data_IF_749084996222
#
_entry.id   IF_749084996222
#
_cell.length_a   1.000
_cell.length_b   1.000
_cell.length_c   1.000
_cell.angle_alpha   90.00
_cell.angle_beta   90.00
_cell.angle_gamma   90.00
#
_symmetry.space_group_name_H-M   'P 1'
#
loop_
_entity.id
_entity.type
_entity.pdbx_description
1 polymer ?
#
# COMPACT_ATOMS: atom_id res chain seq x y z
N UNK A 1 -41.04 -61.62 -10.19
CA UNK A 1 -40.23 -60.90 -9.60
C UNK A 1 -39.37 -61.78 -9.49
N UNK A 2 -39.04 -63.08 -9.07
CA UNK A 2 -37.81 -64.15 -9.51
C UNK A 2 -37.14 -63.93 -10.61
N UNK A 3 -37.55 -63.71 -11.76
CA UNK A 3 -36.51 -63.31 -12.94
C UNK A 3 -36.29 -62.40 -13.19
N UNK A 4 -36.56 -61.44 -12.48
CA UNK A 4 -36.11 -60.23 -12.86
C UNK A 4 -34.67 -59.83 -11.87
N UNK A 5 -34.44 -60.85 -10.67
CA UNK A 5 -33.63 -60.92 -9.76
C UNK A 5 -32.81 -61.65 -10.38
N UNK A 6 -32.24 -62.64 -10.99
CA UNK A 6 -31.67 -63.34 -11.44
C UNK A 6 -31.21 -62.89 -12.81
N UNK A 7 -31.82 -61.99 -13.59
CA UNK A 7 -31.42 -61.04 -14.32
C UNK A 7 -30.42 -60.12 -14.05
N UNK A 8 -30.45 -59.34 -13.04
CA UNK A 8 -29.72 -58.32 -12.30
C UNK A 8 -28.63 -59.61 -11.24
N UNK A 9 -28.55 -60.38 -11.20
CA UNK A 9 -27.71 -60.95 -10.38
C UNK A 9 -26.40 -61.43 -11.35
N UNK A 10 -27.10 -61.71 -12.41
CA UNK A 10 -26.38 -62.15 -13.74
C UNK A 10 -25.10 -60.95 -14.60
N UNK A 11 -26.02 -59.96 -14.52
CA UNK A 11 -25.55 -58.57 -14.88
C UNK A 11 -24.19 -57.94 -13.81
N UNK A 12 -24.66 -58.49 -12.72
CA UNK A 12 -23.56 -58.16 -11.93
C UNK A 12 -22.15 -58.80 -11.58
N UNK A 13 -22.72 -59.76 -12.92
CA UNK A 13 -21.10 -60.56 -12.67
C UNK A 13 -20.62 -60.46 -14.22
N UNK A 14 -21.03 -58.85 -14.56
CA UNK A 14 -20.26 -58.18 -15.68
C UNK A 14 -19.27 -57.55 -15.38
N UNK A 15 -17.76 -57.66 -15.58
CA UNK A 15 -16.93 -56.41 -15.52
C UNK A 15 -17.25 -54.79 -15.53
N UNK A 16 -18.26 -54.91 -17.16
CA UNK A 16 -18.30 -53.69 -17.48
C UNK A 16 -19.43 -52.83 -16.72
N UNK A 17 -20.61 -53.71 -16.45
CA UNK A 17 -21.60 -53.56 -15.68
C UNK A 17 -21.21 -53.00 -14.23
N UNK A 18 -20.43 -53.65 -13.32
CA UNK A 18 -20.08 -53.18 -12.36
C UNK A 18 -19.31 -52.12 -12.59
N UNK A 19 -17.99 -51.57 -12.96
CA UNK A 19 -17.59 -50.29 -13.88
C UNK A 19 -18.57 -49.17 -13.90
N UNK A 20 -19.28 -49.32 -14.45
CA UNK A 20 -20.96 -48.46 -15.08
C UNK A 20 -21.18 -48.09 -13.83
N UNK A 21 -21.77 -48.96 -13.23
CA UNK A 21 -22.24 -48.61 -11.92
C UNK A 21 -22.02 -47.70 -11.11
N UNK A 22 -20.40 -48.16 -10.52
CA UNK A 22 -19.63 -47.33 -10.06
C UNK A 22 -18.79 -46.04 -10.47
N UNK A 23 -19.16 -45.45 -11.37
CA UNK A 23 -19.16 -44.27 -12.40
C UNK A 23 -20.68 -43.82 -11.65
N UNK A 24 -21.84 -44.13 -12.37
CA UNK A 24 -23.18 -43.53 -11.66
C UNK A 24 -22.85 -43.33 -10.46
N UNK A 25 -22.76 -43.80 -9.66
CA UNK A 25 -22.80 -44.05 -7.77
C UNK A 25 -21.77 -42.65 -7.59
N UNK A 26 -20.41 -42.57 -8.18
CA UNK A 26 -19.43 -41.72 -8.45
C UNK A 26 -20.33 -40.04 -8.61
N UNK A 27 -20.77 -40.27 -10.01
CA UNK A 27 -21.99 -39.19 -10.67
C UNK A 27 -22.58 -38.77 -9.57
N UNK A 28 -23.62 -39.44 -9.49
CA UNK A 28 -24.45 -39.14 -8.19
C UNK A 28 -23.98 -38.48 -7.07
N UNK A 29 -22.92 -39.13 -6.23
CA UNK A 29 -22.32 -38.73 -5.09
C UNK A 29 -21.79 -36.94 -5.88
N UNK A 30 -21.26 -36.89 -6.49
CA UNK A 30 -20.84 -35.29 -7.07
C UNK A 30 -22.30 -34.47 -7.37
N UNK A 31 -23.24 -35.13 -8.60
CA UNK A 31 -24.35 -34.26 -8.33
C UNK A 31 -25.27 -33.41 -6.90
N UNK A 32 -24.94 -34.54 -6.03
CA UNK A 32 -25.57 -34.52 -4.78
C UNK A 32 -25.03 -33.45 -4.21
N UNK A 33 -23.39 -33.59 -3.93
CA UNK A 33 -22.96 -32.52 -3.23
C UNK A 33 -22.79 -31.00 -3.88
N UNK A 34 -22.86 -30.57 -5.15
CA UNK A 34 -22.61 -29.99 -6.35
C UNK A 34 -24.70 -29.27 -5.65
N UNK A 35 -25.59 -29.84 -5.35
CA UNK A 35 -26.66 -29.45 -5.06
C UNK A 35 -26.79 -28.89 -3.48
N UNK A 36 -25.91 -30.05 -2.75
CA UNK A 36 -26.00 -29.11 -1.40
C UNK A 36 -25.29 -27.74 -1.73
N UNK A 37 -23.94 -27.70 -2.03
CA UNK A 37 -23.72 -26.04 -2.06
C UNK A 37 -24.30 -25.22 -2.85
N UNK A 38 -24.92 -25.58 -3.95
CA UNK A 38 -25.46 -24.41 -4.48
C UNK A 38 -26.65 -24.18 -4.35
N UNK A 39 -27.81 -24.97 -3.39
CA UNK A 39 -29.59 -24.92 -3.16
C UNK A 39 -29.46 -24.69 -1.63
N UNK A 40 -28.36 -26.05 -0.86
CA UNK A 40 -28.35 -25.74 0.77
C UNK A 40 -27.78 -24.70 1.16
N UNK A 41 -26.69 -24.68 0.56
CA UNK A 41 -25.74 -23.51 1.31
C UNK A 41 -25.01 -22.53 0.33
N UNK A 42 -26.62 -21.97 -0.69
CA UNK A 42 -25.77 -21.20 -1.87
C UNK A 42 -26.43 -19.83 -1.60
N UNK A 43 -26.99 -19.10 -0.14
CA UNK A 43 -26.92 -18.32 0.32
C UNK A 43 -25.89 -18.04 1.05
N UNK A 44 -25.17 -18.79 1.84
CA UNK A 44 -24.00 -18.77 2.81
C UNK A 44 -22.93 -18.25 2.39
N UNK A 45 -23.13 -18.92 0.90
CA UNK A 45 -21.37 -18.40 0.04
C UNK A 45 -21.92 -17.62 -0.63
N UNK A 46 -22.86 -16.66 -1.07
CA UNK A 46 -23.41 -15.25 -1.50
C UNK A 46 -23.05 -14.68 -0.31
N UNK A 47 -23.37 -14.60 0.60
CA UNK A 47 -23.46 -13.62 1.75
C UNK A 47 -21.72 -13.38 1.93
N UNK A 48 -20.67 -14.39 2.20
CA UNK A 48 -19.71 -14.83 2.28
C UNK A 48 -18.90 -14.00 1.19
N UNK A 49 -19.25 -14.33 -0.17
CA UNK A 49 -18.47 -13.85 -1.65
C UNK A 49 -19.11 -12.04 -1.35
N UNK A 50 -20.11 -11.66 -0.96
CA UNK A 50 -20.32 -10.32 -0.72
C UNK A 50 -19.94 -9.58 0.23
N UNK A 51 -19.48 -10.12 1.13
CA UNK A 51 -19.14 -9.66 2.35
C UNK A 51 -17.27 -9.52 2.28
N UNK A 52 -16.94 -10.51 1.41
CA UNK A 52 -15.92 -10.50 1.04
C UNK A 52 -15.21 -9.38 -0.38
N UNK A 53 -16.47 -9.24 -0.61
CA UNK A 53 -15.99 -8.35 -2.07
C UNK A 53 -16.68 -6.84 -1.65
N UNK A 54 -17.56 -6.48 -0.74
CA UNK A 54 -18.25 -5.32 -0.28
C UNK A 54 -17.13 -4.48 0.51
N UNK A 55 -16.66 -3.84 -0.30
CA UNK A 55 -15.08 -2.59 0.98
C UNK A 55 -16.15 -1.81 1.65
N UNK A 56 -16.17 -2.54 3.10
CA UNK A 56 -16.89 -1.26 3.84
C UNK A 56 -15.87 -0.37 4.02
N UNK A 57 -16.13 0.94 3.93
CA UNK A 57 -15.16 2.36 4.16
C UNK A 57 -15.68 2.43 5.50
N UNK A 58 -15.16 2.89 6.98
CA UNK A 58 -15.35 3.41 7.88
C UNK A 58 -15.38 4.39 7.54
N UNK A 59 -16.84 5.47 7.41
CA UNK A 59 -16.46 6.91 7.46
C UNK A 59 -16.08 7.54 9.07
N UNK A 60 -15.05 8.10 9.14
CA UNK A 60 -14.72 8.75 10.59
C UNK A 60 -15.95 9.55 10.37
N UNK A 61 -16.74 9.69 11.37
CA UNK A 61 -17.94 11.05 11.60
C UNK A 61 -16.58 12.32 12.46
N UNK A 62 -17.30 13.44 11.99
CA UNK A 62 -16.50 14.58 12.34
C UNK A 62 -17.21 14.99 13.71
N UNK A 63 -15.96 15.60 14.51
CA UNK A 63 -16.45 16.08 15.80
C UNK A 63 -17.19 17.45 16.03
N UNK A 64 -18.17 17.48 17.18
CA UNK A 64 -18.55 18.44 17.35
C UNK A 64 -18.27 19.76 17.95
N UNK A 65 -18.65 20.73 17.13
CA UNK A 65 -18.05 21.85 17.30
C UNK A 65 -18.00 22.47 18.52
N UNK A 66 -17.32 23.11 19.30
CA UNK A 66 -17.10 24.15 20.42
C UNK A 66 -17.31 25.62 20.29
N UNK A 67 -18.05 25.94 21.44
CA UNK A 67 -18.49 27.56 21.25
C UNK A 67 -18.42 28.34 22.87
N UNK A 68 -18.13 29.22 22.80
CA UNK A 68 -18.29 30.27 23.62
C UNK A 68 -19.72 30.21 23.81
N UNK A 69 -20.09 30.86 25.79
CA UNK A 69 -21.61 31.28 25.97
C UNK A 69 -22.35 32.20 25.37
N UNK A 70 -21.01 32.91 24.14
CA UNK A 70 -21.84 33.87 23.51
C UNK A 70 -21.99 33.43 22.02
N UNK A 71 -21.73 32.18 21.67
CA UNK A 71 -21.60 31.83 20.07
C UNK A 71 -20.56 31.47 19.48
N UNK A 72 -19.37 32.54 20.17
CA UNK A 72 -17.79 32.08 19.33
C UNK A 72 -17.64 31.18 19.33
N UNK A 73 -16.88 30.72 17.93
CA UNK A 73 -16.11 29.39 17.70
C UNK A 73 -14.96 29.00 18.72
N UNK A 74 -14.98 28.58 19.55
CA UNK A 74 -13.40 27.50 20.19
C UNK A 74 -12.36 26.62 19.71
N UNK A 75 -13.50 25.83 19.17
CA UNK A 75 -13.07 24.34 18.02
C UNK A 75 -14.68 24.33 16.54
N UNK A 76 -14.26 24.70 15.82
CA UNK A 76 -14.70 23.95 14.83
C UNK A 76 -14.13 23.23 13.61
N UNK A 77 -14.91 22.76 12.85
CA UNK A 77 -13.86 21.85 11.74
C UNK A 77 -14.04 22.50 10.64
N UNK A 78 -13.51 22.52 9.86
CA UNK A 78 -13.06 23.25 8.74
C UNK A 78 -12.82 21.64 7.60
N UNK A 79 -13.57 21.60 6.54
CA UNK A 79 -13.69 20.77 5.68
C UNK A 79 -11.79 21.33 4.85
N UNK A 80 -11.07 20.10 4.57
CA UNK A 80 -9.99 20.32 3.48
C UNK A 80 -9.94 18.86 2.74
N UNK A 81 -9.35 19.25 1.59
CA UNK A 81 -9.23 17.95 0.72
C UNK A 81 -7.57 16.96 0.99
N UNK A 82 -7.49 15.64 0.55
CA UNK A 82 -6.83 15.28 0.81
C UNK A 82 -6.15 14.33 -0.07
N UNK A 83 -5.21 14.19 -0.77
CA UNK A 83 -5.02 13.14 -0.98
C UNK A 83 -4.56 11.64 -0.70
N UNK A 84 -5.11 10.52 -1.27
CA UNK A 84 -4.95 9.22 -0.90
C UNK A 84 -4.72 8.25 -1.77
N UNK A 85 -3.92 7.17 -1.43
CA UNK A 85 -3.55 6.16 -2.59
C UNK A 85 -4.25 5.16 -1.80
N UNK A 86 -5.06 4.89 -2.70
CA UNK A 86 -5.94 2.75 -2.55
C UNK A 86 -4.75 1.92 -2.67
N UNK A 87 -4.59 0.86 -1.73
CA UNK A 87 -3.51 -0.07 -1.78
C UNK A 87 -3.72 -1.28 -2.42
N UNK A 88 -5.84 -1.30 -2.68
CA UNK A 88 -6.26 -2.44 -3.08
C UNK A 88 -6.19 -2.69 -4.48
N UNK A 89 -6.01 -1.10 -5.80
CA UNK A 89 -5.91 -0.80 -6.68
C UNK A 89 -4.39 -1.66 -7.04
N UNK A 90 -4.08 -2.68 -7.90
CA UNK A 90 -2.94 -2.76 -8.57
C UNK A 90 -2.51 -1.63 -9.62
N UNK A 91 -1.34 -1.44 -9.09
CA UNK A 91 -0.65 -0.31 -9.93
C UNK A 91 0.17 -1.12 -11.04
N UNK A 92 -0.43 -1.31 -11.96
CA UNK A 92 0.14 -1.65 -13.05
C UNK A 92 -0.06 -0.63 -14.41
N UNK A 93 1.31 -0.12 -14.13
CA UNK A 93 0.99 0.94 -15.40
C UNK A 93 1.35 0.70 -17.31
N UNK A 94 0.87 0.78 -17.95
CA UNK A 94 1.06 0.19 -19.27
C UNK A 94 2.23 0.90 -19.73
N UNK A 95 2.74 0.38 -20.96
CA UNK A 95 3.94 1.26 -21.87
C UNK A 95 4.01 2.72 -21.80
N UNK A 96 2.81 3.26 -22.40
CA UNK A 96 2.71 4.79 -22.54
C UNK A 96 3.00 5.26 -21.47
N UNK A 97 2.11 4.84 -20.52
CA UNK A 97 2.24 5.74 -19.03
C UNK A 97 2.94 5.62 -18.06
N UNK A 98 4.35 4.40 -18.29
CA UNK A 98 5.52 4.10 -17.67
C UNK A 98 6.29 4.96 -18.82
N UNK A 99 6.18 5.54 -19.59
CA UNK A 99 6.91 6.32 -20.61
C UNK A 99 6.80 7.77 -20.33
N UNK A 100 5.81 8.01 -20.19
CA UNK A 100 5.59 9.44 -19.92
C UNK A 100 6.07 9.61 -18.13
N UNK A 101 5.43 9.05 -17.30
CA UNK A 101 6.25 9.11 -16.05
C UNK A 101 7.46 9.08 -16.15
N UNK A 102 8.75 8.62 -17.00
CA UNK A 102 10.12 8.27 -16.38
C UNK A 102 10.40 9.08 -17.69
N UNK A 103 9.75 9.80 -18.74
CA UNK A 103 9.87 11.11 -19.33
C UNK A 103 10.12 12.37 -18.74
N UNK A 104 9.11 13.26 -18.04
CA UNK A 104 8.83 14.08 -17.06
C UNK A 104 9.66 13.97 -15.85
N UNK A 105 9.86 12.93 -15.11
CA UNK A 105 10.76 12.57 -14.36
C UNK A 105 12.33 12.91 -14.45
N UNK A 106 12.48 12.24 -15.94
CA UNK A 106 13.96 12.58 -16.38
C UNK A 106 14.38 13.92 -16.68
N UNK A 107 13.43 14.57 -17.55
CA UNK A 107 13.70 15.76 -17.73
C UNK A 107 13.30 16.99 -16.62
N UNK A 108 12.69 16.30 -15.83
CA UNK A 108 12.93 17.60 -14.24
C UNK A 108 13.97 17.22 -13.64
N UNK A 109 14.54 16.08 -13.66
CA UNK A 109 15.71 15.87 -12.80
C UNK A 109 16.87 16.83 -13.74
N UNK A 110 17.36 16.79 -14.89
CA UNK A 110 18.17 17.02 -16.08
C UNK A 110 18.00 18.51 -15.50
N UNK A 111 16.77 19.70 -15.54
CA UNK A 111 16.33 20.60 -15.53
C UNK A 111 16.81 20.98 -14.09
N UNK A 112 16.69 20.25 -12.79
CA UNK A 112 17.16 20.74 -11.81
C UNK A 112 18.73 19.95 -11.29
N UNK A 113 19.83 19.78 -12.53
CA UNK A 113 20.81 19.55 -12.26
C UNK A 113 21.32 17.96 -11.16
N UNK A 114 20.87 17.21 -11.57
CA UNK A 114 20.38 15.98 -10.95
C UNK A 114 20.91 15.03 -12.14
N UNK A 115 22.66 14.52 -12.66
CA UNK A 115 22.82 14.25 -13.68
C UNK A 115 23.17 12.74 -13.49
N UNK A 116 22.97 12.15 -12.08
CA UNK A 116 24.11 11.32 -11.85
C UNK A 116 22.68 10.04 -11.30
N UNK A 117 21.47 9.79 -12.07
CA UNK A 117 20.24 8.91 -11.24
C UNK A 117 20.95 7.69 -12.52
N UNK A 118 21.76 6.46 -11.97
CA UNK A 118 21.81 5.34 -12.65
C UNK A 118 22.07 4.41 -11.52
N UNK A 119 21.15 3.40 -11.67
CA UNK A 119 21.15 2.30 -11.16
C UNK A 119 21.36 0.87 -11.97
N UNK A 120 21.74 0.96 -13.61
CA UNK A 120 22.62 0.02 -14.22
C UNK A 120 23.66 -0.79 -14.18
N UNK A 121 23.98 -1.76 -14.05
CA UNK A 121 25.18 -2.53 -13.31
C UNK A 121 25.56 -2.40 -14.78
N UNK A 122 25.70 -1.72 -15.80
CA UNK A 122 26.88 -1.36 -16.68
C UNK A 122 27.64 -0.02 -16.51
N UNK A 123 28.92 0.19 -16.97
CA UNK A 123 29.68 1.18 -17.28
C UNK A 123 29.57 2.25 -18.07
N UNK A 124 29.43 3.39 -17.55
CA UNK A 124 28.76 4.42 -17.65
C UNK A 124 29.42 5.25 -19.13
N UNK A 125 30.94 4.75 -19.85
CA UNK A 125 31.67 4.89 -21.24
C UNK A 125 31.42 3.45 -21.73
N UNK A 126 32.15 3.73 -23.11
CA UNK A 126 32.52 2.53 -24.32
C UNK A 126 33.65 2.16 -23.91
N UNK A 127 34.01 1.33 -24.20
CA UNK A 127 33.28 -0.25 -24.34
C UNK A 127 32.32 -0.43 -22.80
N UNK A 128 31.04 -0.75 -23.28
CA UNK A 128 30.15 -1.14 -21.90
C UNK A 128 30.83 -2.48 -21.29
N UNK A 129 30.40 -2.78 -20.14
CA UNK A 129 31.16 -4.26 -19.58
C UNK A 129 30.33 -3.94 -18.23
N UNK A 130 29.67 -5.12 -17.46
CA UNK A 130 29.17 -5.59 -16.58
C UNK A 130 29.85 -4.99 -14.94
N UNK A 131 29.35 -4.24 -13.91
CA UNK A 131 30.12 -3.76 -13.15
C UNK A 131 29.96 -4.57 -11.81
N UNK A 132 29.30 -5.93 -11.87
CA UNK A 132 29.27 -6.95 -10.68
C UNK A 132 30.38 -6.74 -9.88
N UNK A 133 30.40 -7.02 -8.72
CA UNK A 133 31.47 -7.04 -7.75
C UNK A 133 31.54 -8.54 -7.12
N UNK A 134 32.45 -9.26 -6.85
CA UNK A 134 32.85 -10.53 -6.26
C UNK A 134 33.61 -11.21 -7.37
N UNK A 135 33.41 -12.61 -6.79
CA UNK A 135 34.57 -13.53 -7.34
C UNK A 135 33.83 -13.62 -9.14
N UNK A 136 34.61 -14.64 -9.85
CA UNK A 136 34.09 -14.60 -11.24
C UNK A 136 32.40 -15.77 -11.38
N UNK A 137 32.90 -16.56 -10.67
CA UNK A 137 31.77 -17.10 -10.24
C UNK A 137 30.10 -16.14 -9.81
N UNK A 138 30.37 -15.68 -9.25
CA UNK A 138 29.39 -14.67 -8.24
C UNK A 138 28.89 -13.84 -9.04
N UNK A 139 29.79 -13.23 -10.04
CA UNK A 139 29.56 -12.33 -11.12
C UNK A 139 29.26 -12.92 -12.18
N UNK A 140 29.11 -14.12 -12.87
CA UNK A 140 28.35 -14.55 -13.74
C UNK A 140 26.57 -15.34 -12.82
N UNK A 141 26.71 -15.53 -11.81
CA UNK A 141 25.07 -15.87 -11.46
C UNK A 141 24.79 -14.24 -10.98
N UNK A 142 25.35 -13.14 -10.76
CA UNK A 142 24.51 -12.06 -10.73
C UNK A 142 24.53 -11.15 -12.30
N UNK A 143 25.31 -11.85 -13.06
CA UNK A 143 24.70 -11.43 -14.30
C UNK A 143 23.75 -12.01 -15.16
N UNK A 144 23.31 -13.42 -14.89
CA UNK A 144 22.30 -14.01 -15.26
C UNK A 144 21.54 -13.53 -14.47
N UNK A 145 21.21 -13.97 -13.06
CA UNK A 145 19.79 -12.82 -12.20
C UNK A 145 19.37 -11.86 -12.90
N UNK A 146 20.04 -10.78 -13.04
CA UNK A 146 20.00 -9.35 -13.61
C UNK A 146 19.10 -9.44 -14.66
N UNK A 147 19.88 -10.23 -15.77
CA UNK A 147 19.61 -10.71 -17.20
C UNK A 147 17.75 -11.28 -17.02
N UNK A 148 17.58 -12.29 -15.90
CA UNK A 148 16.43 -12.69 -15.90
C UNK A 148 15.50 -11.73 -15.67
N UNK A 149 15.94 -10.83 -14.80
CA UNK A 149 15.13 -9.84 -13.94
C UNK A 149 14.64 -8.48 -15.56
N UNK A 150 14.88 -8.91 -16.43
CA UNK A 150 15.19 -7.81 -17.43
C UNK A 150 14.31 -8.43 -18.52
N UNK A 151 13.88 -9.87 -18.00
CA UNK A 151 13.11 -10.25 -18.84
C UNK A 151 13.77 -10.72 -20.24
N UNK A 152 14.78 -11.49 -19.64
CA UNK A 152 15.68 -11.99 -21.06
C UNK A 152 15.46 -13.62 -21.06
N UNK A 153 15.68 -14.37 -22.18
CA UNK A 153 15.61 -15.77 -22.00
C UNK A 153 16.91 -16.21 -22.12
N UNK A 154 16.50 -17.57 -21.34
CA UNK A 154 18.24 -18.20 -21.35
C UNK A 154 19.04 -18.43 -22.35
N UNK A 155 18.24 -18.07 -23.44
CA UNK A 155 18.83 -18.43 -25.09
C UNK A 155 19.79 -17.31 -24.61
N UNK A 156 19.41 -16.10 -24.44
CA UNK A 156 19.86 -14.58 -24.21
C UNK A 156 20.73 -14.05 -23.79
N UNK A 157 21.23 -15.24 -22.83
CA UNK A 157 22.30 -14.57 -21.47
C UNK A 157 23.09 -14.22 -21.87
N UNK A 158 24.15 -14.71 -23.18
CA UNK A 158 25.22 -14.84 -23.68
C UNK A 158 25.69 -13.17 -24.08
N UNK A 159 24.25 -12.45 -23.92
CA UNK A 159 24.34 -11.35 -24.67
C UNK A 159 25.59 -10.18 -23.71
N UNK A 160 26.21 -9.26 -24.55
CA UNK A 160 27.26 -8.85 -23.98
C UNK A 160 26.41 -6.86 -23.67
N UNK A 161 26.99 -6.73 -22.51
CA UNK A 161 26.39 -5.26 -21.98
C UNK A 161 26.12 -4.02 -23.26
N UNK A 162 26.56 -4.40 -24.32
CA UNK A 162 26.15 -3.53 -25.35
C UNK A 162 24.78 -3.99 -25.96
N UNK A 163 24.81 -5.26 -26.02
CA UNK A 163 23.33 -5.72 -26.19
C UNK A 163 22.17 -5.89 -25.82
N UNK A 164 22.54 -5.74 -24.41
CA UNK A 164 21.26 -5.94 -23.11
C UNK A 164 21.24 -4.28 -23.44
N UNK A 165 21.68 -3.41 -23.45
CA UNK A 165 21.11 -1.68 -23.05
C UNK A 165 20.59 -1.86 -24.66
N UNK A 166 21.16 -2.05 -25.80
CA UNK A 166 20.03 -1.87 -27.16
C UNK A 166 18.99 -2.41 -26.85
N UNK A 167 18.76 -4.26 -25.91
CA UNK A 167 17.32 -4.23 -26.14
C UNK A 167 16.51 -3.55 -25.12
N UNK A 168 16.90 -3.26 -23.95
CA UNK A 168 16.70 -2.34 -22.71
C UNK A 168 15.77 -1.08 -23.49
N UNK A 169 16.70 -0.16 -24.91
CA UNK A 169 16.44 0.79 -25.28
C UNK A 169 15.36 1.11 -25.96
N UNK A 170 15.03 -0.34 -26.63
CA UNK A 170 13.85 -1.05 -27.69
C UNK A 170 12.32 -1.07 -26.32
N UNK A 171 13.16 -2.11 -25.78
CA UNK A 171 12.16 -2.61 -24.55
C UNK A 171 11.22 -1.30 -23.97
N UNK A 172 11.79 -0.42 -23.22
CA UNK A 172 11.26 0.65 -22.73
C UNK A 172 11.06 1.89 -23.75
N UNK A 173 11.11 1.72 -24.91
CA UNK A 173 10.83 2.89 -25.96
C UNK A 173 11.84 4.33 -25.70
N UNK A 174 12.66 4.12 -25.57
CA UNK A 174 14.04 5.49 -24.75
C UNK A 174 13.45 6.26 -25.89
N UNK A 175 13.83 7.92 -25.69
CA UNK A 175 13.12 8.93 -26.52
C UNK A 175 14.67 9.20 -27.23
N UNK A 176 14.69 8.86 -28.41
CA UNK A 176 15.95 9.16 -29.50
C UNK A 176 16.75 10.07 -28.81
N UNK A 177 16.17 11.62 -29.05
CA UNK A 177 16.92 12.70 -28.80
C UNK A 177 17.82 13.06 -26.86
N UNK A 178 17.71 11.27 -26.51
CA UNK A 178 18.18 11.77 -25.00
C UNK A 178 19.65 11.50 -25.49
N UNK A 179 20.91 12.12 -24.45
CA UNK A 179 21.91 12.03 -24.38
C UNK A 179 22.07 10.49 -23.72
N UNK A 180 23.82 10.06 -23.85
CA UNK A 180 23.66 8.72 -22.93
C UNK A 180 23.11 8.57 -21.88
N UNK A 181 23.73 9.59 -21.03
CA UNK A 181 23.28 9.69 -19.57
C UNK A 181 22.19 10.14 -19.24
N UNK A 182 21.05 10.99 -19.87
CA UNK A 182 19.66 11.01 -19.55
C UNK A 182 18.95 9.18 -19.98
N UNK A 183 19.35 8.30 -21.50
CA UNK A 183 19.10 7.28 -21.56
C UNK A 183 19.00 6.21 -20.59
N UNK A 184 20.43 6.74 -19.46
CA UNK A 184 20.62 5.41 -18.42
C UNK A 184 19.71 6.37 -17.05
N UNK A 185 19.57 7.20 -16.72
CA UNK A 185 18.36 7.81 -15.92
C UNK A 185 17.06 7.61 -16.36
N UNK A 186 16.86 7.94 -17.52
CA UNK A 186 15.17 7.28 -18.03
C UNK A 186 14.86 5.69 -17.97
N UNK A 187 15.88 4.91 -17.76
CA UNK A 187 16.03 3.63 -17.81
C UNK A 187 15.91 3.23 -16.24
N UNK A 188 17.04 3.84 -15.05
CA UNK A 188 16.79 3.74 -13.89
C UNK A 188 15.60 3.85 -13.51
N UNK A 189 14.88 4.66 -14.16
CA UNK A 189 13.30 5.10 -13.52
C UNK A 189 12.38 4.18 -14.53
N UNK A 190 12.42 4.03 -15.72
CA UNK A 190 11.73 3.08 -16.25
C UNK A 190 11.26 1.70 -15.53
N UNK A 191 13.03 1.32 -15.43
CA UNK A 191 12.80 -0.06 -15.03
C UNK A 191 12.77 -0.48 -13.32
N UNK A 192 12.21 1.11 -12.54
CA UNK A 192 11.55 0.74 -10.94
C UNK A 192 10.10 0.24 -10.79
N UNK A 193 9.78 -0.64 -9.94
CA UNK A 193 8.49 -0.90 -9.81
C UNK A 193 7.30 0.18 -10.15
N UNK A 194 6.90 0.07 -10.29
CA UNK A 194 5.34 1.10 -11.08
C UNK A 194 4.79 2.00 -9.57
N UNK A 195 4.82 1.29 -8.44
CA UNK A 195 4.87 2.09 -7.05
C UNK A 195 5.90 3.46 -6.98
N UNK A 196 6.92 2.95 -7.26
CA UNK A 196 7.99 3.61 -6.81
C UNK A 196 8.09 4.63 -8.29
N UNK A 197 7.41 4.20 -9.00
CA UNK A 197 7.55 5.47 -10.21
C UNK A 197 6.56 6.51 -10.18
N UNK A 198 5.18 5.89 -9.29
CA UNK A 198 4.08 6.77 -9.52
C UNK A 198 4.62 7.77 -7.93
N UNK A 199 5.12 6.72 -6.83
CA UNK A 199 5.27 7.64 -5.60
C UNK A 199 6.56 8.86 -6.04
N UNK A 200 7.63 8.45 -6.56
CA UNK A 200 8.59 9.31 -7.36
C UNK A 200 7.66 10.66 -7.80
N UNK A 201 7.08 10.67 -8.94
CA UNK A 201 6.22 11.51 -9.08
C UNK A 201 5.14 12.59 -8.65
N UNK A 202 4.54 11.57 -7.41
CA UNK A 202 3.62 11.94 -7.04
C UNK A 202 4.62 12.76 -5.65
N UNK A 203 5.46 12.77 -5.04
CA UNK A 203 6.11 13.20 -4.06
C UNK A 203 7.24 14.25 -4.69
N UNK A 204 7.35 14.24 -6.02
CA UNK A 204 7.70 15.52 -6.68
C UNK A 204 6.80 16.62 -7.04
N UNK A 205 5.80 16.30 -7.36
CA UNK A 205 4.38 17.01 -7.69
C UNK A 205 3.72 17.67 -6.44
N UNK A 206 3.75 16.86 -5.10
CA UNK A 206 3.20 17.57 -3.94
C UNK A 206 4.37 18.40 -3.65
N UNK A 207 5.57 18.32 -3.69
CA UNK A 207 6.71 19.46 -3.27
C UNK A 207 7.06 20.04 -4.37
N UNK A 208 6.52 20.18 -5.69
CA UNK A 208 6.48 21.56 -6.66
C UNK A 208 5.51 22.24 -6.02
N UNK A 209 3.51 22.01 -5.91
CA UNK A 209 2.99 22.42 -5.68
C UNK A 209 2.94 23.19 -3.71
N UNK A 210 4.04 22.45 -3.19
CA UNK A 210 4.48 23.06 -1.63
C UNK A 210 4.01 22.89 -0.54
N UNK A 211 3.29 21.17 -0.58
CA UNK A 211 1.98 20.53 -0.24
C UNK A 211 3.47 20.07 0.56
N UNK A 212 2.87 19.34 1.88
CA UNK A 212 3.52 18.92 2.96
C UNK A 212 3.16 17.32 2.99
N UNK A 213 3.83 16.30 3.00
CA UNK A 213 3.20 15.44 2.87
C UNK A 213 3.71 14.47 4.03
N UNK A 214 1.75 13.46 3.95
CA UNK A 214 1.76 12.96 5.85
C UNK A 214 2.40 11.88 5.60
N UNK A 215 3.23 11.17 6.85
CA UNK A 215 3.53 9.72 6.41
C UNK A 215 4.00 9.34 7.55
N UNK A 216 3.77 8.38 7.85
CA UNK A 216 4.13 7.29 9.23
C UNK A 216 5.71 6.74 9.45
N UNK A 217 6.99 7.81 8.72
CA UNK A 217 8.22 7.27 8.71
C UNK A 217 8.75 7.87 9.53
N UNK A 218 9.68 7.25 10.70
CA UNK A 218 9.87 7.72 11.67
C UNK A 218 11.02 8.38 11.58
N UNK A 219 11.46 9.58 10.54
CA UNK A 219 12.76 9.86 10.40
C UNK A 219 11.86 11.55 9.83
N UNK A 220 13.02 12.40 10.09
CA UNK A 220 11.86 13.94 10.41
C UNK A 220 12.14 14.14 8.44
N UNK A 221 11.17 15.06 8.23
CA UNK A 221 11.21 15.57 6.68
C UNK A 221 12.19 16.26 6.25
N UNK A 222 13.06 16.61 7.07
CA UNK A 222 13.79 17.72 6.83
C UNK A 222 15.71 17.32 7.15
N UNK A 223 16.44 17.53 6.25
CA UNK A 223 18.13 17.16 6.93
C UNK A 223 18.14 17.60 8.54
N UNK A 224 18.69 17.43 9.17
CA UNK A 224 19.39 16.01 8.39
C UNK A 224 18.41 14.61 9.19
N UNK A 225 17.76 14.28 8.75
CA UNK A 225 16.79 13.23 8.98
C UNK A 225 16.61 12.48 9.89
N UNK A 226 17.00 13.61 11.24
CA UNK A 226 16.68 12.57 12.59
C UNK A 226 15.92 11.52 12.93
N UNK A 227 16.23 10.72 13.68
CA UNK A 227 15.07 9.26 13.98
C UNK A 227 13.77 10.56 15.38
N UNK A 228 12.93 10.04 14.86
CA UNK A 228 11.22 10.81 15.44
C UNK A 228 11.13 9.83 17.31
N UNK A 229 12.10 8.93 17.75
CA UNK A 229 12.03 8.20 18.84
C UNK A 229 12.46 8.91 20.11
N UNK A 230 12.57 10.21 20.11
CA UNK A 230 12.72 10.71 21.16
C UNK A 230 13.86 10.32 22.33
N UNK A 231 15.27 9.93 21.51
CA UNK A 231 16.11 8.96 22.19
C UNK A 231 15.71 7.33 22.73
N UNK A 232 14.81 6.95 22.79
CA UNK A 232 14.37 5.79 22.91
C UNK A 232 15.11 5.01 21.66
N UNK A 233 16.11 4.21 21.97
CA UNK A 233 17.00 3.44 21.40
C UNK A 233 16.49 1.93 21.21
N UNK A 234 15.65 1.26 22.43
CA UNK A 234 14.66 0.03 22.56
C UNK A 234 13.32 0.24 21.13
N UNK A 235 13.13 1.35 20.77
CA UNK A 235 11.67 1.58 20.00
C UNK A 235 12.48 1.70 18.47
N UNK A 236 13.57 2.30 18.58
CA UNK A 236 14.54 2.60 17.21
C UNK A 236 14.89 1.10 16.63
N UNK A 237 15.32 0.60 17.81
CA UNK A 237 15.97 -0.82 17.34
C UNK A 237 14.84 -1.77 16.78
N UNK A 238 13.49 -1.70 17.71
CA UNK A 238 12.65 -2.53 16.92
C UNK A 238 11.76 -2.51 16.03
N UNK A 239 11.90 -0.94 15.65
CA UNK A 239 11.26 -0.38 14.29
C UNK A 239 12.70 -0.72 13.23
N UNK A 240 13.73 -0.67 13.27
CA UNK A 240 14.73 -1.03 12.45
C UNK A 240 14.45 -2.58 12.03
N UNK A 241 14.43 -3.64 12.88
CA UNK A 241 14.27 -5.31 13.14
C UNK A 241 12.80 -5.25 12.37
N UNK A 242 11.76 -4.51 12.16
CA UNK A 242 10.39 -4.32 11.62
C UNK A 242 10.46 -4.12 9.90
N UNK A 243 11.67 -3.29 9.71
CA UNK A 243 12.19 -3.39 8.62
C UNK A 243 13.33 -4.44 8.18
N UNK A 244 13.39 -5.37 8.81
CA UNK A 244 14.31 -6.76 8.61
C UNK A 244 15.54 -6.42 8.12
N UNK A 245 16.31 -5.44 9.02
CA UNK A 245 17.57 -4.61 9.16
C UNK A 245 17.42 -5.83 10.67
N UNK A 246 19.18 -6.04 10.74
CA UNK A 246 20.09 -7.12 10.98
C UNK A 246 21.50 -6.95 11.77
N UNK A 247 21.91 -7.02 12.73
CA UNK A 247 23.12 -7.67 13.02
C UNK A 247 23.82 -6.01 13.17
N UNK A 248 24.71 -5.57 11.86
CA UNK A 248 25.13 -4.12 12.27
C UNK A 248 24.57 -2.96 11.68
N UNK A 249 23.53 -3.56 11.30
CA UNK A 249 22.42 -2.34 10.60
C UNK A 249 21.35 -2.15 11.30
N UNK A 250 21.62 -2.34 12.42
CA UNK A 250 20.42 -1.91 13.67
C UNK A 250 21.28 -0.54 14.36
N UNK A 251 22.72 -0.38 13.95
CA UNK A 251 23.32 0.46 14.27
C UNK A 251 23.67 1.65 13.27
N UNK A 252 22.92 1.39 12.45
CA UNK A 252 23.08 2.58 11.13
C UNK A 252 22.34 3.83 11.59
N UNK A 253 23.07 4.92 11.67
CA UNK A 253 22.48 6.63 11.78
C UNK A 253 21.35 6.36 10.72
N UNK A 254 20.65 7.72 10.60
CA UNK A 254 19.33 7.90 10.08
C UNK A 254 20.21 7.86 8.86
N UNK A 255 21.42 8.90 8.29
CA UNK A 255 21.63 8.53 6.93
C UNK A 255 21.56 6.97 5.87
N UNK A 256 22.51 6.22 7.19
CA UNK A 256 22.60 4.48 6.37
C UNK A 256 21.42 4.19 6.64
N UNK A 257 20.30 4.35 7.92
CA UNK A 257 18.85 4.00 7.11
C UNK A 257 18.48 4.60 5.82
N UNK A 258 17.92 5.64 5.42
CA UNK A 258 17.91 5.99 4.52
C UNK A 258 18.37 5.10 3.09
N UNK A 259 19.39 4.96 3.10
CA UNK A 259 19.93 4.29 2.09
C UNK A 259 20.04 2.89 1.88
N UNK A 260 19.55 2.21 3.02
CA UNK A 260 18.97 1.05 3.54
C UNK A 260 17.39 0.83 3.13
N UNK A 261 17.04 1.35 3.00
CA UNK A 261 15.20 2.07 2.88
C UNK A 261 15.28 1.87 0.85
N UNK A 262 15.94 2.90 0.57
CA UNK A 262 16.10 2.83 -0.35
C UNK A 262 16.08 1.97 -1.50
N UNK A 263 17.50 1.25 -0.91
CA UNK A 263 17.63 -0.28 -1.84
C UNK A 263 16.77 -1.42 -0.92
N UNK A 264 16.22 -1.24 0.30
CA UNK A 264 14.68 -2.18 0.54
C UNK A 264 13.79 -1.55 -0.83
N UNK A 265 13.23 -0.67 -0.80
CA UNK A 265 12.22 -0.69 -1.83
C UNK A 265 12.40 -0.02 -3.22
N UNK A 266 14.41 -0.79 -3.42
CA UNK A 266 14.67 -0.40 -5.17
C UNK A 266 14.76 0.70 -5.37
N UNK A 267 14.61 1.78 -4.90
CA UNK A 267 14.77 3.24 -5.57
C UNK A 267 16.20 3.34 -6.38
N UNK A 268 15.95 4.27 -7.61
CA UNK A 268 17.26 4.27 -8.57
C UNK A 268 18.40 5.02 -7.29
N UNK A 269 19.90 4.65 -7.75
CA UNK A 269 20.65 5.71 -6.68
C UNK A 269 20.35 7.20 -7.14
N UNK A 270 21.17 7.97 -6.50
CA UNK A 270 21.58 9.54 -7.28
C UNK A 270 20.17 10.25 -7.20
N UNK A 271 19.36 9.66 -7.12
CA UNK A 271 17.96 10.81 -6.70
C UNK A 271 18.37 11.57 -5.03
N UNK A 272 18.10 13.03 -5.86
CA UNK A 272 17.96 14.23 -4.86
C UNK A 272 17.59 13.87 -3.74
N UNK A 273 18.12 13.57 -2.12
CA UNK A 273 18.00 13.06 -1.14
C UNK A 273 16.65 13.39 -0.13
N UNK A 274 16.00 14.97 -0.23
CA UNK A 274 14.60 15.15 -0.16
C UNK A 274 13.92 14.64 -0.70
N UNK A 275 13.73 13.74 -2.43
CA UNK A 275 12.56 13.39 -2.93
C UNK A 275 13.12 12.09 -2.57
N UNK A 276 13.70 11.31 -2.07
CA UNK A 276 14.05 10.26 -1.61
C UNK A 276 13.40 9.86 -0.64
N UNK A 277 13.49 11.07 0.45
CA UNK A 277 12.96 10.99 1.75
C UNK A 277 11.18 10.75 1.75
N UNK A 278 10.86 11.84 0.87
CA UNK A 278 9.61 11.88 0.46
C UNK A 278 9.11 10.64 -0.21
N UNK A 279 9.28 10.10 -1.10
CA UNK A 279 9.10 8.96 -2.03
C UNK A 279 9.31 7.67 -1.03
N UNK A 280 10.18 7.72 -0.22
CA UNK A 280 9.92 6.40 1.01
C UNK A 280 9.11 7.11 2.20
N UNK A 281 9.18 7.94 2.82
CA UNK A 281 7.72 8.27 3.42
C UNK A 281 6.44 7.70 2.91
N UNK A 282 5.89 7.87 1.35
CA UNK A 282 4.50 7.58 1.01
C UNK A 282 4.77 5.60 0.49
N UNK A 283 5.92 5.46 0.52
CA UNK A 283 6.29 3.70 -0.17
C UNK A 283 6.00 3.13 1.80
N UNK A 284 6.81 4.04 2.29
CA UNK A 284 6.82 3.10 3.77
C UNK A 284 5.13 3.49 4.31
N UNK A 285 4.42 4.19 4.47
CA UNK A 285 3.07 4.42 4.24
C UNK A 285 2.46 3.57 4.30
N UNK A 286 2.26 3.36 2.49
CA UNK A 286 1.76 1.33 2.09
C UNK A 286 2.25 0.62 2.20
N UNK A 287 3.64 -0.01 2.84
CA UNK A 287 4.13 -0.93 3.43
C UNK A 287 3.43 -1.19 4.78
N UNK A 288 3.58 -0.74 5.30
CA UNK A 288 2.51 -0.31 6.73
C UNK A 288 1.25 -0.96 6.50
N UNK A 289 0.56 -0.71 5.58
CA UNK A 289 -0.62 -0.97 4.69
C UNK A 289 -1.06 -2.44 4.13
N UNK A 290 -0.10 -3.03 3.51
CA UNK A 290 0.26 -4.15 2.39
C UNK A 290 -0.21 -5.46 3.13
N UNK A 291 -1.10 -5.63 4.50
CA UNK A 291 -2.00 -6.78 4.98
C UNK A 291 -3.49 -6.22 5.04
N UNK A 292 -3.57 -4.94 4.66
CA UNK A 292 -4.96 -3.93 4.90
C UNK A 292 -5.23 -3.31 3.56
N UNK A 293 -4.95 -3.81 2.14
CA UNK A 293 -5.20 -3.34 1.08
C UNK A 293 -5.96 -2.45 0.43
N UNK A 294 -7.61 -2.64 1.68
CA UNK A 294 -8.72 -1.87 1.17
C UNK A 294 -8.67 -0.79 2.05
N UNK A 295 -7.70 -0.63 2.64
CA UNK A 295 -7.71 1.15 3.24
C UNK A 295 -6.79 1.74 2.60
N UNK A 296 -7.19 2.91 2.45
CA UNK A 296 -6.86 4.03 1.47
C UNK A 296 -5.28 4.53 2.74
N UNK A 297 -4.71 5.23 1.89
CA UNK A 297 -3.45 5.78 2.62
C UNK A 297 -3.40 7.25 2.26
N UNK A 298 -3.87 8.10 3.49
CA UNK A 298 -3.84 9.81 3.09
C UNK A 298 -1.90 9.90 2.87
N UNK A 299 -1.70 10.52 1.82
CA UNK A 299 -0.45 11.05 1.43
C UNK A 299 -0.42 12.76 1.99
N UNK A 300 -1.40 13.53 1.21
CA UNK A 300 -1.12 14.83 1.59
C UNK A 300 -2.86 15.14 2.48
N UNK A 301 -2.57 16.13 3.36
CA UNK A 301 -4.07 16.94 4.04
C UNK A 301 -3.82 18.62 3.38
N UNK A 302 -5.17 19.14 3.69
CA UNK A 302 -4.92 20.47 3.27
C UNK A 302 -4.44 21.00 2.24
N UNK A 303 -4.43 20.12 0.95
CA UNK A 303 -3.91 20.09 -0.37
C UNK A 303 -4.62 21.80 -1.00
N UNK A 304 -3.88 21.93 -1.68
CA UNK A 304 -4.34 23.16 -2.47
C UNK A 304 -5.03 23.22 -3.99
N UNK A 305 -6.09 24.23 -4.37
CA UNK A 305 -6.28 23.93 -5.83
C UNK A 305 -5.71 23.54 -6.67
N UNK A 306 -4.78 23.74 -6.98
CA UNK A 306 -3.70 23.21 -8.17
C UNK A 306 -3.19 21.75 -8.00
N UNK A 307 -3.01 21.30 -6.98
CA UNK A 307 -2.74 19.75 -6.45
C UNK A 307 -3.95 18.88 -6.85
N UNK A 308 -5.08 19.69 -6.28
CA UNK A 308 -6.80 18.96 -6.45
C UNK A 308 -6.86 18.94 -8.14
N UNK A 309 -6.59 19.89 -9.02
CA UNK A 309 -6.49 19.82 -10.37
C UNK A 309 -5.85 18.75 -10.93
N UNK A 310 -4.30 19.11 -10.34
CA UNK A 310 -3.61 17.83 -11.14
C UNK A 310 -3.42 16.73 -10.73
N UNK A 311 -4.44 16.21 -9.74
CA UNK A 311 -4.71 14.96 -9.72
C UNK A 311 -5.71 14.37 -10.40
N UNK A 312 -6.61 15.16 -10.04
CA UNK A 312 -8.13 15.23 -11.00
C UNK A 312 -7.60 15.07 -12.57
N UNK A 313 -7.27 15.54 -13.19
CA UNK A 313 -6.73 16.22 -14.67
C UNK A 313 -6.01 14.52 -15.12
N UNK A 314 -4.90 14.13 -14.11
CA UNK A 314 -4.03 12.91 -14.07
C UNK A 314 -4.50 11.30 -13.71
N UNK A 315 -6.09 11.05 -13.67
CA UNK A 315 -6.67 9.88 -13.01
C UNK A 315 -6.52 8.77 -13.65
N UNK A 316 -6.61 8.73 -15.44
CA UNK A 316 -5.78 7.93 -15.97
C UNK A 316 -4.35 7.35 -15.72
N UNK A 317 -3.57 8.37 -15.23
CA UNK A 317 -2.09 7.88 -15.09
C UNK A 317 -2.08 7.37 -13.17
N UNK A 318 -3.08 7.60 -13.04
CA UNK A 318 -2.74 7.32 -11.34
C UNK A 318 -4.05 7.22 -10.67
N UNK A 319 -4.72 5.80 -11.33
CA UNK A 319 -5.88 5.18 -11.16
C UNK A 319 -6.00 4.60 -9.40
N UNK A 320 -5.17 4.40 -8.80
CA UNK A 320 -5.37 4.44 -7.38
C UNK A 320 -5.43 5.67 -6.40
N UNK A 321 -4.72 6.71 -6.93
CA UNK A 321 -4.75 8.21 -6.40
C UNK A 321 -6.10 8.65 -6.49
N UNK A 322 -6.81 8.94 -5.29
CA UNK A 322 -8.25 9.50 -4.77
C UNK A 322 -8.32 10.73 -4.22
N UNK A 323 -9.22 12.04 -4.82
CA UNK A 323 -8.81 12.99 -3.65
C UNK A 323 -10.55 12.67 -2.42
N UNK A 324 -10.14 12.92 -0.82
CA UNK A 324 -11.19 12.56 -0.42
C UNK A 324 -11.25 14.22 0.56
N UNK A 325 -12.24 14.21 1.09
CA UNK A 325 -12.40 15.25 2.13
C UNK A 325 -12.24 14.70 3.53
N UNK A 326 -11.71 15.75 3.76
CA UNK A 326 -10.90 15.06 5.31
C UNK A 326 -11.25 16.35 6.67
N UNK A 327 -12.03 16.30 7.59
CA UNK A 327 -12.57 17.27 8.83
C UNK A 327 -11.47 17.79 9.80
N UNK A 328 -10.41 18.98 9.18
CA UNK A 328 -9.42 19.29 9.82
C UNK A 328 -9.94 19.96 10.91
N UNK A 329 -10.09 19.63 12.05
CA UNK A 329 -10.07 20.66 13.57
C UNK A 329 -9.23 22.43 13.54
N UNK A 330 -10.38 22.98 13.69
CA UNK A 330 -9.67 24.78 13.26
C UNK A 330 -9.90 25.02 15.03
N UNK A 331 -8.92 25.84 15.87
CA UNK A 331 -9.06 26.16 17.11
C UNK A 331 -8.66 28.08 16.73
N UNK A 332 -9.87 28.74 16.50
CA UNK A 332 -9.20 30.57 16.41
C UNK A 332 -8.72 30.91 17.31
N UNK A 333 -8.93 30.42 18.60
CA UNK A 333 -8.36 30.77 19.34
C UNK A 333 -7.66 30.10 20.76
N UNK A 334 -6.78 29.66 19.90
CA UNK A 334 -6.18 27.91 20.70
C UNK A 334 -5.32 28.51 21.51
N UNK A 335 -4.66 29.43 21.51
CA UNK A 335 -3.53 29.94 22.51
C UNK A 335 -3.73 29.97 23.82
N UNK A 336 -5.03 30.80 23.40
CA UNK A 336 -5.64 31.48 25.08
C UNK A 336 -6.30 30.07 25.84
N UNK A 337 -7.35 29.09 25.47
CA UNK A 337 -8.09 27.88 25.60
C UNK A 337 -7.45 26.68 25.54
N UNK A 338 -6.29 26.50 25.42
CA UNK A 338 -5.64 25.47 24.90
C UNK A 338 -5.72 24.25 26.67
N UNK A 339 -5.46 25.13 27.64
CA UNK A 339 -5.88 24.51 28.67
C UNK A 339 -7.31 24.16 29.30
N UNK A 340 -8.65 24.73 28.33
CA UNK A 340 -9.99 24.69 28.86
C UNK A 340 -10.08 23.29 27.75
N UNK A 341 -9.85 23.83 26.82
CA UNK A 341 -10.11 22.28 25.37
C UNK A 341 -9.73 21.34 25.78
N UNK A 342 -8.05 20.98 26.46
CA UNK A 342 -7.65 19.68 26.74
C UNK A 342 -7.47 19.24 25.43
N UNK A 343 -6.51 17.54 25.72
CA UNK A 343 -6.54 16.89 24.38
C UNK A 343 -7.39 15.49 24.56
N UNK A 344 -7.16 14.93 23.44
CA UNK A 344 -7.69 13.80 22.61
C UNK A 344 -7.01 12.74 22.77
N UNK A 345 -7.00 11.78 23.35
CA UNK A 345 -6.85 9.93 23.16
C UNK A 345 -7.81 9.01 22.40
N UNK A 346 -7.13 8.32 21.75
CA UNK A 346 -7.98 7.43 21.30
C UNK A 346 -7.95 6.63 22.22
N UNK A 347 -9.93 6.28 22.51
CA UNK A 347 -10.22 5.16 23.69
C UNK A 347 -9.90 3.89 23.72
N UNK A 348 -9.22 3.63 24.53
CA UNK A 348 -9.04 2.23 25.01
C UNK A 348 -10.28 1.57 25.09
N UNK A 349 -10.05 -0.01 24.85
CA UNK A 349 -11.22 -0.75 25.34
C UNK A 349 -11.47 -0.99 26.47
N UNK A 350 -10.70 -1.23 27.58
CA UNK A 350 -11.32 -0.86 29.03
C UNK A 350 -11.77 0.46 29.29
N UNK A 351 -11.56 1.87 28.81
CA UNK A 351 -12.57 3.06 29.10
C UNK A 351 -13.30 2.79 28.52
N UNK A 352 -13.69 2.25 27.08
CA UNK A 352 -15.04 2.09 26.96
C UNK A 352 -16.19 1.43 27.78
N UNK A 353 -15.83 0.28 28.13
CA UNK A 353 -16.08 -0.62 29.00
C UNK A 353 -16.20 0.04 30.11
N UNK A 354 -15.70 0.55 30.58
CA UNK A 354 -15.89 1.25 32.15
C UNK A 354 -17.04 2.65 31.95
N UNK A 355 -16.57 3.60 31.08
CA UNK A 355 -17.65 3.95 30.90
C UNK A 355 -19.43 3.80 30.21
N UNK A 356 -19.61 2.70 29.63
CA UNK A 356 -20.71 1.71 29.46
C UNK A 356 -20.95 1.48 30.98
N UNK A 357 -20.52 1.12 31.90
CA UNK A 357 -20.56 0.13 32.91
C UNK A 357 -21.41 1.40 33.98
N UNK A 358 -20.53 2.75 33.98
CA UNK A 358 -20.71 4.21 34.92
C UNK A 358 -22.45 4.40 34.52
N UNK A 359 -22.44 4.33 32.72
CA UNK A 359 -23.60 4.86 32.60
C UNK A 359 -24.86 3.87 32.42
N UNK A 360 -24.53 2.37 32.71
CA UNK A 360 -25.60 1.68 33.11
C UNK A 360 -25.83 1.76 34.57
N UNK A 361 -25.04 2.04 35.50
CA UNK A 361 -24.90 2.43 37.00
C UNK A 361 -26.03 3.71 36.97
N UNK A 362 -25.36 4.35 36.19
CA UNK A 362 -26.34 5.85 36.30
C UNK A 362 -27.88 5.50 36.32
N UNK A 363 -27.68 4.96 35.18
CA UNK A 363 -29.38 4.38 34.26
C UNK A 363 -30.21 3.71 35.15
N UNK A 364 -29.66 3.00 35.85
CA UNK A 364 -30.04 1.84 37.04
C UNK A 364 -30.41 3.21 38.09
N UNK A 365 -29.51 3.73 39.08
CA UNK A 365 -29.56 4.34 39.50
C UNK A 365 -30.62 5.47 39.34
N UNK A 366 -30.87 6.03 38.81
CA UNK A 366 -31.71 6.99 38.05
C UNK A 366 -33.27 5.78 38.14
N UNK A 367 -33.68 4.77 37.76
CA UNK A 367 -34.67 4.36 37.61
C UNK A 367 -35.53 3.63 39.10
N UNK A 368 -34.39 3.39 39.89
CA UNK A 368 -34.47 3.36 41.44
C UNK A 368 -35.37 4.36 41.93
N UNK A 369 -34.69 5.29 42.09
CA UNK A 369 -34.95 6.79 42.38
C UNK A 369 -36.17 7.27 42.03
N UNK A 370 -36.83 7.07 40.25
CA UNK A 370 -38.01 6.96 39.68
C UNK A 370 -39.16 6.14 40.22
N UNK A 371 -38.82 5.26 40.82
CA UNK A 371 -40.37 4.25 41.11
C UNK A 371 -40.27 3.24 40.16
N UNK A 372 -39.70 3.36 38.93
CA UNK A 372 -40.18 2.75 38.30
C UNK A 372 -39.44 0.98 37.61
N UNK A 373 -40.01 0.01 38.69
CA UNK A 373 -39.29 -1.58 38.47
C UNK A 373 -39.55 -1.66 37.51
N UNK A 374 -38.28 -1.95 36.42
CA UNK A 374 -37.94 -2.41 35.46
C UNK A 374 -36.91 -3.47 34.80
N UNK A 375 -37.50 -4.30 35.95
CA UNK A 375 -36.18 -5.39 35.90
C UNK A 375 -36.51 -6.65 34.83
N UNK A 376 -37.41 -7.10 34.06
CA UNK A 376 -37.40 -7.92 33.39
C UNK A 376 -37.06 -7.88 31.84
N UNK A 377 -36.43 -6.64 31.25
CA UNK A 377 -35.86 -6.52 30.04
C UNK A 377 -34.17 -7.01 29.81
N UNK A 378 -33.92 -7.19 30.97
CA UNK A 378 -32.00 -7.29 30.78
C UNK A 378 -31.37 -8.96 30.79
N UNK A 379 -32.05 -9.65 30.74
CA UNK A 379 -31.60 -11.07 30.87
C UNK A 379 -32.01 -11.74 29.84
N UNK A 380 -32.39 -11.11 28.67
CA UNK A 380 -32.74 -12.44 27.50
C UNK A 380 -32.00 -11.37 26.46
N UNK A 381 -30.69 -11.64 25.91
CA UNK A 381 -29.89 -11.54 25.11
C UNK A 381 -28.30 -11.79 25.53
N UNK A 382 -27.93 -12.55 25.74
CA UNK A 382 -26.79 -13.36 25.99
C UNK A 382 -26.07 -14.32 25.03
#
# INVERSE_FOLDING_TARGET
>A
MRRYLEHFLDLCKNRIFVMLCGVIVLFAIIVLRLFSLQIIHGEYYDESITASVSKTLPVAASRGNIYDRYGRPLAVNTVAYCVQVDGSVTLELNREERKTLATDLTDWLWADGHHKVDSLPITTSSPYSFTFKGTDEEKEKLEKSWKASIGLEKKQYKLSATECLKYLYEKYDVPEGYTAAQKRTYLSLAMSDDRNLMALTLARKLSEFGETIDDELPLDTEAPYAFQFNGNTNREKSWKQSMLMKGKELNYNSRKTLDYLRDFFGLPEGLPEQLVRDTLGIRYSLYLKRYQQYQTVTIATDISDKTLAYVEENQDTFPNVVIDTVSLRDYPEGEYFSHILGYIRKATMPSIRMRWMLTAIRFTARQMLSGRTAWKSFTKRS
#
